data_IF_039043292162
#
_entry.id   IF_039043292162
#
_cell.length_a   1.000
_cell.length_b   1.000
_cell.length_c   1.000
_cell.angle_alpha   90.00
_cell.angle_beta   90.00
_cell.angle_gamma   90.00
#
_symmetry.space_group_name_H-M   'P 1'
#
loop_
_entity.id
_entity.type
_entity.pdbx_description
1 polymer ?
#
# COMPACT_ATOMS: atom_id res chain seq x y z
N UNK A 1 -9.30 -23.03 -1.85
CA UNK A 1 -9.24 -21.61 -1.44
C UNK A 1 -8.45 -21.97 -0.44
N UNK A 2 -8.84 -21.97 0.50
CA UNK A 2 -8.12 -22.24 1.77
C UNK A 2 -7.15 -22.91 2.58
N UNK A 3 -6.77 -24.37 1.72
CA UNK A 3 -5.92 -25.09 2.04
C UNK A 3 -4.18 -24.27 0.68
N UNK A 4 -4.79 -23.17 0.05
CA UNK A 4 -4.01 -22.62 -0.80
C UNK A 4 -3.25 -21.21 -0.05
N UNK A 5 -4.55 -20.96 0.31
CA UNK A 5 -3.32 -19.98 1.62
C UNK A 5 -2.77 -20.65 2.91
N UNK A 6 -3.18 -21.49 3.85
CA UNK A 6 -2.58 -22.03 4.95
C UNK A 6 -0.83 -22.57 4.24
N UNK A 7 -0.98 -23.09 3.03
CA UNK A 7 0.57 -23.32 2.41
C UNK A 7 0.92 -22.59 1.79
N UNK A 8 0.28 -21.13 1.24
CA UNK A 8 1.24 -20.17 0.95
C UNK A 8 1.77 -19.55 2.51
N UNK A 9 1.06 -19.16 3.57
CA UNK A 9 1.38 -19.04 4.93
C UNK A 9 2.50 -19.42 5.12
N UNK A 10 2.57 -21.25 5.30
CA UNK A 10 3.70 -21.68 5.57
C UNK A 10 5.05 -21.35 5.11
N UNK A 11 4.64 -21.09 3.55
CA UNK A 11 5.81 -20.53 3.01
C UNK A 11 6.32 -19.34 3.17
N UNK A 12 5.68 -18.52 3.54
CA UNK A 12 5.89 -17.15 4.17
C UNK A 12 7.16 -17.31 5.41
N UNK A 13 6.34 -18.44 6.12
CA UNK A 13 7.03 -18.31 7.78
C UNK A 13 8.41 -18.91 7.40
N UNK A 14 8.28 -19.94 6.68
CA UNK A 14 9.87 -20.71 6.35
C UNK A 14 10.65 -19.69 5.70
N UNK A 15 10.29 -18.79 4.41
CA UNK A 15 10.80 -17.55 4.20
C UNK A 15 11.66 -16.78 5.22
N UNK A 16 10.85 -16.40 6.09
CA UNK A 16 11.12 -15.13 7.12
C UNK A 16 12.58 -16.10 8.46
N UNK A 17 12.87 -17.29 8.14
CA UNK A 17 13.17 -17.90 9.10
C UNK A 17 14.88 -17.55 7.99
N UNK A 18 15.04 -17.16 6.77
CA UNK A 18 16.34 -17.48 6.22
C UNK A 18 16.85 -15.94 6.00
N UNK A 19 16.12 -14.84 6.78
CA UNK A 19 16.55 -14.02 7.42
C UNK A 19 17.18 -13.58 8.22
N UNK A 20 18.31 -12.48 9.11
CA UNK A 20 18.37 -12.26 10.09
C UNK A 20 17.35 -12.02 11.48
N UNK A 21 17.71 -12.73 12.26
CA UNK A 21 16.57 -12.60 13.82
C UNK A 21 16.84 -10.80 14.01
N UNK A 22 16.33 -9.92 13.78
CA UNK A 22 16.25 -8.46 13.75
C UNK A 22 14.89 -7.93 14.34
N UNK A 23 15.14 -6.53 14.87
CA UNK A 23 13.53 -6.25 15.54
C UNK A 23 13.32 -4.97 14.51
N UNK A 24 11.92 -5.58 13.55
CA UNK A 24 11.63 -4.82 12.67
C UNK A 24 10.87 -3.51 13.54
N UNK A 25 10.76 -2.27 13.03
CA UNK A 25 10.10 -1.14 13.73
C UNK A 25 8.88 -0.74 12.55
N UNK A 26 8.60 -1.69 11.17
CA UNK A 26 7.50 -1.85 10.67
C UNK A 26 7.11 -2.95 10.04
N UNK A 27 5.75 -3.76 10.12
CA UNK A 27 5.12 -4.60 9.37
C UNK A 27 4.39 -4.24 8.19
N UNK A 28 4.56 -4.57 7.04
CA UNK A 28 3.25 -4.13 6.15
C UNK A 28 2.46 -5.48 5.18
N UNK A 29 1.62 -6.05 5.74
CA UNK A 29 0.55 -6.70 4.66
C UNK A 29 0.18 -5.74 3.63
N UNK A 30 0.68 -6.34 1.91
CA UNK A 30 0.14 -5.29 0.88
C UNK A 30 0.67 -6.86 -0.50
N UNK A 31 0.77 -5.64 -1.54
CA UNK A 31 0.73 -6.54 -2.68
C UNK A 31 -0.86 -7.17 -2.99
N UNK A 32 -0.80 -8.41 -3.38
CA UNK A 32 -2.53 -9.02 -3.74
C UNK A 32 -3.78 -8.26 -2.98
N UNK A 33 -4.14 -9.18 -2.57
CA UNK A 33 -5.04 -9.01 -1.10
C UNK A 33 -5.58 -9.27 0.08
N UNK A 34 -4.06 -8.84 0.55
CA UNK A 34 -4.00 -9.76 2.31
C UNK A 34 -5.00 -9.88 3.13
N UNK A 35 -5.99 -9.08 2.82
CA UNK A 35 -7.14 -9.54 3.46
C UNK A 35 -8.46 -10.69 3.43
N UNK A 36 -7.93 -11.00 2.71
CA UNK A 36 -8.32 -12.67 2.16
C UNK A 36 -7.57 -13.53 3.31
N UNK A 37 -6.50 -13.44 3.64
CA UNK A 37 -5.85 -14.09 4.60
C UNK A 37 -7.02 -14.33 5.97
N UNK A 38 -6.89 -15.79 6.53
CA UNK A 38 -7.08 -16.15 7.40
C UNK A 38 -6.63 -15.32 9.02
N UNK A 39 -7.59 -15.23 9.89
CA UNK A 39 -7.06 -14.37 11.17
C UNK A 39 -5.95 -15.71 11.39
N UNK A 40 -6.15 -16.54 11.17
CA UNK A 40 -5.24 -17.56 12.07
C UNK A 40 -3.44 -17.28 11.18
N UNK A 41 -3.73 -17.34 9.90
CA UNK A 41 -2.26 -17.24 9.03
C UNK A 41 -1.78 -15.59 9.11
N UNK A 42 -2.59 -14.79 9.56
CA UNK A 42 -1.63 -13.48 9.90
C UNK A 42 -1.42 -13.61 11.33
N UNK A 43 -1.91 -14.36 12.49
CA UNK A 43 -1.14 -14.49 13.41
C UNK A 43 -0.25 -15.45 13.89
N UNK A 44 -0.03 -16.51 12.76
CA UNK A 44 1.09 -17.36 12.31
C UNK A 44 2.65 -16.66 11.64
N UNK A 45 1.97 -15.25 10.82
CA UNK A 45 3.03 -14.52 10.44
C UNK A 45 3.68 -14.01 11.46
N UNK A 46 2.69 -13.07 12.30
CA UNK A 46 3.15 -12.04 13.42
C UNK A 46 3.94 -12.68 14.19
N UNK A 47 3.29 -14.26 14.58
CA UNK A 47 4.21 -14.76 15.81
C UNK A 47 5.87 -15.26 15.28
N UNK A 48 6.10 -15.41 14.16
CA UNK A 48 7.50 -15.84 13.36
C UNK A 48 8.56 -14.43 13.03
N UNK A 49 8.12 -13.14 13.26
CA UNK A 49 8.43 -12.25 13.10
C UNK A 49 8.58 -11.42 14.62
N UNK A 50 10.18 -11.04 14.59
CA UNK A 50 10.59 -10.35 15.96
C UNK A 50 10.38 -8.57 15.45
N UNK A 51 9.33 -7.79 16.59
CA UNK A 51 9.10 -6.16 16.23
C UNK A 51 8.95 -5.57 17.52
N UNK A 52 9.66 -4.29 17.41
CA UNK A 52 9.05 -3.48 18.77
C UNK A 52 7.67 -3.22 18.90
N UNK A 53 7.19 -3.12 20.62
CA UNK A 53 6.18 -2.91 20.84
C UNK A 53 5.26 -1.94 19.87
N UNK A 54 6.09 -0.57 19.73
CA UNK A 54 5.92 0.77 19.00
C UNK A 54 6.16 0.62 17.72
N UNK A 55 6.09 -1.15 16.90
CA UNK A 55 5.86 -0.82 15.50
C UNK A 55 4.62 -0.34 14.87
N UNK A 56 4.98 0.31 13.53
CA UNK A 56 3.69 -0.01 13.05
C UNK A 56 3.65 -0.85 12.27
N UNK A 57 2.18 -1.56 12.18
CA UNK A 57 1.83 -3.03 11.55
C UNK A 57 0.56 -2.73 10.54
N UNK A 58 1.19 -2.04 9.55
CA UNK A 58 -0.12 -2.20 8.47
C UNK A 58 -0.54 -3.37 7.67
N UNK A 59 -2.39 -3.44 7.85
CA UNK A 59 -2.74 -4.27 6.67
C UNK A 59 -3.74 -3.34 5.83
N UNK A 60 -3.32 -4.41 4.24
CA UNK A 60 -4.68 -3.56 2.80
C UNK A 60 -5.61 -4.52 3.42
N UNK A 61 -6.72 -3.47 3.29
CA UNK A 61 -7.96 -4.10 3.03
C UNK A 61 -8.51 -3.42 1.56
N UNK A 62 -9.40 -4.69 1.47
CA UNK A 62 -10.57 -4.37 0.22
C UNK A 62 -11.67 -4.00 0.77
N UNK A 63 -12.47 -3.06 0.85
CA UNK A 63 -13.48 -2.77 1.26
C UNK A 63 -14.59 -4.00 1.93
N UNK A 64 -14.61 -4.35 0.60
CA UNK A 64 -15.82 -5.64 0.34
C UNK A 64 -15.29 -6.57 1.49
N UNK A 65 -16.58 -7.08 2.62
CA UNK A 65 -16.44 -8.53 3.22
C UNK A 65 -16.24 -8.15 4.67
N UNK A 66 -15.40 -6.69 5.24
CA UNK A 66 -14.71 -7.13 5.92
C UNK A 66 -15.67 -6.31 7.26
N UNK A 67 -16.00 -7.09 8.42
CA UNK A 67 -17.20 -6.98 8.96
C UNK A 67 -15.91 -6.32 10.36
N UNK A 68 -17.07 -5.74 11.20
CA UNK A 68 -16.90 -5.02 12.68
C UNK A 68 -15.72 -6.52 13.10
N UNK A 69 -16.62 -7.68 13.82
CA UNK A 69 -15.86 -8.57 13.82
C UNK A 69 -14.32 -9.04 13.44
N UNK A 70 -14.28 -9.10 12.47
CA UNK A 70 -12.82 -9.09 11.86
C UNK A 70 -11.97 -8.75 11.93
N UNK A 71 -11.86 -6.97 12.08
CA UNK A 71 -11.54 -6.03 12.39
C UNK A 71 -11.26 -5.67 13.66
N UNK A 72 -12.07 -6.23 14.75
CA UNK A 72 -11.70 -6.11 16.26
C UNK A 72 -10.75 -7.50 16.39
N UNK A 73 -11.09 -8.55 15.33
CA UNK A 73 -10.01 -9.61 15.96
C UNK A 73 -8.73 -9.20 15.31
N UNK A 74 -8.63 -8.52 14.07
CA UNK A 74 -7.10 -8.03 13.53
C UNK A 74 -6.93 -7.02 14.20
N UNK A 75 -7.22 -6.16 15.43
CA UNK A 75 -6.72 -5.55 16.39
C UNK A 75 -6.01 -5.83 17.15
N UNK A 76 -6.74 -7.30 17.87
CA UNK A 76 -6.18 -8.12 18.47
C UNK A 76 -5.11 -8.77 18.44
N UNK A 77 -5.01 -9.24 17.30
CA UNK A 77 -3.26 -9.26 16.42
C UNK A 77 -2.37 -8.52 16.20
N UNK A 78 -2.65 -7.44 17.16
CA UNK A 78 -1.71 -6.29 16.93
C UNK A 78 -1.43 -5.56 15.97
N UNK A 79 -2.39 -5.90 14.68
CA UNK A 79 -2.49 -4.84 13.13
C UNK A 79 -3.28 -3.35 14.24
N UNK A 80 -2.20 -2.43 14.06
CA UNK A 80 -2.61 -0.76 14.76
C UNK A 80 -2.52 -0.06 13.64
N UNK A 81 -2.74 0.24 11.93
CA UNK A 81 -2.84 0.66 10.94
C UNK A 81 -3.59 0.03 9.83
N UNK A 82 -4.70 0.50 9.24
CA UNK A 82 -5.11 0.06 8.16
C UNK A 82 -5.10 0.96 6.81
N UNK A 83 -4.95 0.12 5.61
CA UNK A 83 -4.92 1.01 4.24
C UNK A 83 -6.28 0.16 3.69
N UNK A 84 -7.46 1.02 3.52
CA UNK A 84 -8.52 0.95 2.71
C UNK A 84 -8.25 1.15 1.44
N UNK A 85 -8.29 0.19 0.54
CA UNK A 85 -8.62 0.39 -0.85
C UNK A 85 -9.79 0.87 -1.80
N UNK A 86 -10.37 1.97 -0.72
CA UNK A 86 -11.30 3.03 -1.16
C UNK A 86 -11.70 3.30 -3.00
N UNK A 87 -10.81 3.78 -3.22
CA UNK A 87 -10.38 4.13 -4.87
C UNK A 87 -11.45 5.59 -5.31
N UNK A 88 -12.54 5.57 -5.08
CA UNK A 88 -13.54 6.38 -5.06
C UNK A 88 -15.11 6.18 -4.36
N UNK A 89 -15.77 7.34 -3.69
CA UNK A 89 -17.00 7.17 -3.26
C UNK A 89 -18.12 7.51 -4.53
N UNK A 90 -17.35 7.42 -6.09
CA UNK A 90 -18.61 7.35 -7.06
C UNK A 90 -18.29 6.18 -7.91
N UNK A 91 -19.64 5.10 -7.31
CA UNK A 91 -19.62 3.78 -8.01
C UNK A 91 -19.49 3.65 -9.44
N UNK A 92 -20.02 4.77 -10.26
CA UNK A 92 -19.38 4.44 -12.08
C UNK A 92 -17.65 4.53 -11.64
N UNK A 93 -17.32 5.10 -11.17
CA UNK A 93 -16.06 4.91 -11.37
C UNK A 93 -15.29 3.94 -10.61
N UNK A 94 -15.52 3.31 -9.57
CA UNK A 94 -15.27 2.20 -9.38
C UNK A 94 -15.45 1.21 -9.97
N UNK A 95 -16.62 1.24 -11.06
CA UNK A 95 -17.17 0.49 -12.08
C UNK A 95 -15.72 -0.15 -13.16
N UNK A 96 -15.77 1.54 -13.39
CA UNK A 96 -14.42 1.47 -14.21
C UNK A 96 -12.92 1.00 -14.00
N UNK A 97 -13.22 1.32 -13.00
CA UNK A 97 -11.64 0.90 -12.07
C UNK A 97 -11.60 -0.83 -11.93
N UNK A 98 -12.75 -2.02 -11.81
CA UNK A 98 -13.12 -2.86 -11.83
C UNK A 98 -13.19 -3.40 -10.46
N UNK A 99 -13.71 -2.42 -9.55
CA UNK A 99 -13.68 -2.50 -8.40
C UNK A 99 -14.58 -3.37 -8.16
N UNK A 100 -15.18 -4.40 -7.08
CA UNK A 100 -15.47 -5.06 -6.87
C UNK A 100 -17.18 -4.96 -5.42
N UNK A 101 -16.11 -3.75 -4.81
CA UNK A 101 -17.23 -2.99 -4.10
C UNK A 101 -18.24 -1.39 -4.53
N UNK A 102 -18.76 -1.58 -3.66
CA UNK A 102 -19.46 0.25 -3.45
C UNK A 102 -18.86 1.44 -2.77
N UNK A 103 -19.16 2.12 -2.80
CA UNK A 103 -19.15 3.39 -2.36
C UNK A 103 -19.24 3.05 -0.80
N UNK A 104 -20.80 2.37 -0.75
CA UNK A 104 -21.36 2.33 0.60
C UNK A 104 -20.20 1.66 1.30
N UNK A 105 -19.70 0.22 0.60
CA UNK A 105 -19.15 -0.60 1.42
C UNK A 105 -18.14 -0.29 2.22
N UNK A 106 -17.04 0.69 1.14
CA UNK A 106 -15.78 1.84 1.51
C UNK A 106 -15.76 2.77 3.04
N UNK A 107 -17.38 3.20 2.86
CA UNK A 107 -17.72 4.00 4.48
C UNK A 107 -17.90 3.28 5.28
N UNK A 108 -18.63 1.88 5.16
CA UNK A 108 -19.29 0.84 5.91
C UNK A 108 -17.93 0.47 6.52
N UNK A 109 -16.74 0.30 6.09
CA UNK A 109 -15.66 -0.62 6.38
C UNK A 109 -14.92 0.44 6.99
N UNK A 110 -14.69 1.65 6.34
CA UNK A 110 -14.10 2.94 7.32
C UNK A 110 -15.15 3.13 8.51
N UNK A 111 -16.15 3.03 9.05
CA UNK A 111 -17.03 3.57 10.11
C UNK A 111 -16.41 2.25 11.00
N UNK A 112 -16.76 0.76 10.47
CA UNK A 112 -16.38 -0.28 11.89
C UNK A 112 -15.35 -0.51 12.08
N UNK A 113 -13.89 -0.25 10.63
CA UNK A 113 -12.88 0.71 11.55
C UNK A 113 -12.64 1.46 12.86
N UNK A 114 -13.04 2.27 13.03
CA UNK A 114 -13.08 3.16 13.65
C UNK A 114 -13.99 2.93 14.72
N UNK A 115 -14.97 1.91 14.82
CA UNK A 115 -15.66 1.38 16.14
C UNK A 115 -14.99 0.59 16.54
N UNK A 116 -14.05 -0.36 15.85
CA UNK A 116 -12.93 -1.47 16.36
C UNK A 116 -11.70 -0.83 17.06
N UNK A 117 -11.95 0.47 16.88
CA UNK A 117 -10.85 1.29 17.83
C UNK A 117 -9.73 1.40 17.44
N UNK A 118 -9.50 0.93 15.47
CA UNK A 118 -8.86 1.46 14.80
C UNK A 118 -8.67 3.11 14.43
N UNK A 119 -7.69 3.96 15.05
CA UNK A 119 -7.11 5.31 14.96
C UNK A 119 -5.99 5.47 13.87
N UNK A 120 -5.06 4.80 13.36
CA UNK A 120 -4.54 5.31 12.16
C UNK A 120 -5.08 4.46 10.88
N UNK A 121 -6.13 4.95 10.51
CA UNK A 121 -6.87 4.57 9.01
C UNK A 121 -6.11 5.27 7.77
N UNK A 122 -5.63 4.87 6.80
CA UNK A 122 -5.72 5.65 5.46
C UNK A 122 -7.24 5.26 4.65
N UNK A 123 -7.41 6.16 3.97
CA UNK A 123 -8.31 5.61 2.53
C UNK A 123 -7.41 6.08 1.47
N UNK A 124 -7.49 5.14 0.58
CA UNK A 124 -6.51 5.29 -0.54
C UNK A 124 -7.55 5.34 -1.84
N UNK A 125 -7.37 6.34 -2.46
CA UNK A 125 -8.63 7.06 -3.87
C UNK A 125 -7.08 7.13 -5.05
N UNK A 126 -8.01 6.43 -6.30
CA UNK A 126 -7.39 7.02 -7.28
C UNK A 126 -8.10 8.56 -8.14
N UNK A 127 -7.43 9.51 -8.59
CA UNK A 127 -8.10 10.06 -9.61
C UNK A 127 -7.31 10.45 -10.74
N UNK A 128 -8.01 11.29 -11.39
CA UNK A 128 -7.37 10.86 -12.96
C UNK A 128 -7.74 9.86 -13.86
N UNK A 129 -8.88 9.31 -13.33
CA UNK A 129 -9.97 8.27 -14.14
C UNK A 129 -10.30 8.54 -15.43
N UNK A 130 -10.32 7.50 -16.30
CA UNK A 130 -10.72 7.82 -17.88
C UNK A 130 -11.97 8.95 -17.41
N UNK A 131 -12.36 9.79 -18.01
CA UNK A 131 -13.92 10.67 -18.29
C UNK A 131 -13.68 10.91 -16.80
N UNK A 132 -13.01 11.05 -15.54
CA UNK A 132 -13.38 11.80 -14.72
C UNK A 132 -13.87 13.22 -15.11
N UNK A 133 -14.43 13.92 -14.23
CA UNK A 133 -14.62 15.43 -14.15
C UNK A 133 -13.87 15.35 -12.84
N UNK A 134 -13.43 16.91 -12.77
CA UNK A 134 -13.29 18.09 -11.36
C UNK A 134 -14.88 17.53 -10.20
N UNK A 135 -15.27 18.28 -10.92
CA UNK A 135 -17.01 18.10 -10.05
C UNK A 135 -17.36 16.49 -9.10
N UNK A 136 -16.59 15.17 -10.18
CA UNK A 136 -16.58 13.95 -9.43
C UNK A 136 -15.32 13.73 -8.34
N UNK A 137 -14.14 14.95 -8.34
CA UNK A 137 -12.99 14.36 -7.43
C UNK A 137 -13.94 15.27 -6.49
N UNK A 138 -14.53 16.23 -6.62
CA UNK A 138 -14.90 17.41 -5.63
C UNK A 138 -15.93 16.72 -4.16
N UNK A 139 -16.54 15.59 -5.27
CA UNK A 139 -17.19 14.98 -4.78
C UNK A 139 -16.86 13.95 -3.61
N UNK A 140 -15.86 13.19 -4.28
CA UNK A 140 -14.72 12.61 -3.01
C UNK A 140 -14.49 13.14 -2.00
N UNK A 141 -13.26 14.04 -2.28
CA UNK A 141 -13.13 15.33 -1.48
C UNK A 141 -13.94 15.60 -0.04
N UNK A 142 -15.08 15.51 -0.70
CA UNK A 142 -16.65 15.89 0.53
C UNK A 142 -16.55 14.93 1.26
N UNK A 143 -16.82 13.33 0.20
CA UNK A 143 -16.87 12.81 1.40
C UNK A 143 -15.58 12.35 2.43
N UNK A 144 -14.25 12.44 2.14
CA UNK A 144 -13.18 12.47 2.67
C UNK A 144 -13.35 13.49 4.02
N UNK A 145 -13.67 14.55 3.83
CA UNK A 145 -14.07 16.02 4.61
C UNK A 145 -14.90 15.10 5.83
N UNK A 146 -16.09 14.51 5.25
CA UNK A 146 -17.34 14.04 5.98
C UNK A 146 -16.38 12.59 7.33
N UNK A 147 -15.80 11.90 6.69
CA UNK A 147 -15.52 11.04 7.44
C UNK A 147 -14.23 11.34 8.17
N UNK A 148 -13.40 12.27 7.46
CA UNK A 148 -12.29 12.70 7.95
C UNK A 148 -11.33 11.86 8.92
N UNK A 149 -10.80 10.90 7.62
CA UNK A 149 -10.07 9.48 8.54
C UNK A 149 -8.34 10.72 9.07
N UNK A 150 -7.42 9.73 9.86
CA UNK A 150 -6.35 10.44 9.60
C UNK A 150 -5.20 10.17 9.15
N UNK A 151 -5.28 9.59 7.91
CA UNK A 151 -4.43 9.79 6.62
C UNK A 151 -5.54 9.37 5.08
N UNK A 152 -4.59 9.85 4.06
CA UNK A 152 -5.48 10.05 2.54
C UNK A 152 -3.87 9.22 1.82
N UNK A 153 -4.11 8.40 1.32
CA UNK A 153 -3.18 8.49 0.26
C UNK A 153 -4.19 8.78 -1.63
N UNK A 154 -3.53 9.10 -2.00
CA UNK A 154 -4.58 9.55 -3.28
C UNK A 154 -3.63 9.73 -4.71
N UNK A 155 -3.51 8.75 -5.35
CA UNK A 155 -2.90 8.57 -6.76
C UNK A 155 -3.39 9.02 -7.89
N UNK A 156 -2.79 10.00 -8.86
CA UNK A 156 -2.80 9.73 -10.40
C UNK A 156 -2.70 7.95 -10.86
N UNK A 157 -4.16 7.64 -11.58
CA UNK A 157 -4.39 6.61 -12.15
C UNK A 157 -3.07 6.16 -12.96
N UNK A 158 -2.38 5.12 -13.41
CA UNK A 158 -1.10 4.89 -13.94
C UNK A 158 -1.56 3.88 -14.81
N UNK A 159 -1.43 4.44 -16.27
CA UNK A 159 -1.47 3.15 -17.43
C UNK A 159 -0.12 2.40 -17.57
N UNK A 160 0.04 1.49 -17.00
CA UNK A 160 0.99 0.77 -17.08
C UNK A 160 1.10 -0.25 -18.02
N UNK A 161 2.19 -0.60 -18.52
CA UNK A 161 2.28 -1.53 -19.70
C UNK A 161 1.63 -2.79 -19.25
N UNK A 162 1.14 -3.50 -20.17
CA UNK A 162 0.34 -4.87 -19.53
C UNK A 162 -0.67 -5.25 -18.80
N UNK A 163 -1.53 -3.93 -18.36
CA UNK A 163 -2.43 -4.05 -17.51
C UNK A 163 -3.51 -3.85 -18.64
N UNK A 164 -4.87 -3.78 -17.61
CA UNK A 164 -6.03 -3.90 -18.18
C UNK A 164 -6.31 -2.74 -18.97
N UNK A 165 -5.72 -1.52 -18.21
CA UNK A 165 -5.93 -0.35 -18.90
C UNK A 165 -5.20 0.34 -20.13
N UNK A 166 -3.65 -0.17 -20.02
CA UNK A 166 -3.07 -0.18 -20.94
C UNK A 166 -3.72 -0.74 -22.37
N UNK A 167 -4.35 -2.14 -22.33
CA UNK A 167 -4.48 -2.62 -23.26
C UNK A 167 -6.34 -1.73 -23.66
N UNK A 168 -6.73 -1.47 -22.91
CA UNK A 168 -8.35 -0.58 -23.10
C UNK A 168 -7.95 1.10 -23.84
N UNK A 169 -6.25 1.45 -23.51
CA UNK A 169 -6.38 2.52 -24.20
C UNK A 169 -5.72 2.11 -25.80
N UNK A 170 -4.21 1.31 -25.88
CA UNK A 170 -3.87 0.81 -27.10
C UNK A 170 -5.37 0.49 -28.07
N UNK A 171 -6.84 -0.36 -27.50
CA UNK A 171 -7.57 -0.70 -28.46
C UNK A 171 -8.44 0.92 -28.64
N UNK A 172 -8.11 1.83 -28.08
CA UNK A 172 -8.86 3.11 -28.23
C UNK A 172 -10.45 3.31 -27.36
N UNK A 173 -10.07 2.38 -26.15
CA UNK A 173 -11.66 2.49 -25.89
C UNK A 173 -11.84 3.15 -24.54
N UNK A 174 -10.84 3.50 -23.99
CA UNK A 174 -10.12 4.54 -23.06
C UNK A 174 -9.12 5.22 -23.31
N UNK A 175 -9.49 6.66 -22.83
CA UNK A 175 -8.20 7.63 -22.95
C UNK A 175 -7.56 8.17 -21.64
N UNK A 176 -7.12 8.75 -21.36
CA UNK A 176 -6.26 9.66 -20.19
C UNK A 176 -7.19 10.82 -20.05
N UNK A 177 -7.15 11.43 -19.39
CA UNK A 177 -7.52 12.65 -19.08
C UNK A 177 -6.36 13.87 -19.52
N UNK A 178 -6.62 15.01 -20.56
CA UNK A 178 -5.64 15.76 -20.66
C UNK A 178 -4.85 16.16 -19.02
N UNK A 179 -3.70 16.45 -19.19
CA UNK A 179 -2.41 16.91 -18.18
C UNK A 179 -3.00 17.85 -17.46
N UNK A 180 -3.28 19.13 -18.18
CA UNK A 180 -3.65 20.37 -17.55
C UNK A 180 -4.82 19.73 -16.95
N UNK A 181 -6.24 19.13 -16.80
CA UNK A 181 -7.45 18.51 -15.97
C UNK A 181 -6.80 17.82 -14.58
N UNK A 182 -5.30 16.84 -15.00
CA UNK A 182 -4.87 16.05 -14.10
C UNK A 182 -3.88 17.05 -13.29
N UNK A 183 -3.68 18.20 -13.33
CA UNK A 183 -2.96 19.26 -12.87
C UNK A 183 -3.87 20.13 -12.31
N UNK A 184 -4.46 20.51 -12.65
CA UNK A 184 -6.06 21.16 -11.81
C UNK A 184 -6.58 20.04 -10.93
N UNK A 185 -6.97 18.93 -11.27
CA UNK A 185 -6.99 18.05 -10.16
C UNK A 185 -6.69 17.63 -8.81
N UNK A 186 -5.03 17.56 -9.13
CA UNK A 186 -3.60 17.55 -8.30
C UNK A 186 -3.32 19.29 -7.06
N UNK A 187 -3.81 20.20 -7.91
CA UNK A 187 -3.93 21.60 -6.91
C UNK A 187 -5.33 21.40 -6.46
N UNK A 188 -6.25 21.29 -6.15
CA UNK A 188 -7.78 20.96 -5.91
C UNK A 188 -7.46 20.30 -4.60
N UNK A 189 -6.96 19.12 -4.49
CA UNK A 189 -6.94 17.77 -3.36
C UNK A 189 -5.74 18.44 -2.65
N UNK A 190 -4.61 19.02 -3.22
CA UNK A 190 -4.01 20.06 -2.27
C UNK A 190 -4.43 20.43 -1.54
N UNK A 191 -5.20 21.87 -2.14
CA UNK A 191 -5.92 23.17 -1.90
C UNK A 191 -6.94 22.32 -0.62
N UNK A 192 -7.85 22.04 -0.70
CA UNK A 192 -8.83 20.98 -0.18
C UNK A 192 -8.09 20.63 1.32
N UNK A 193 -7.34 19.49 0.87
CA UNK A 193 -6.93 18.55 1.73
C UNK A 193 -5.89 19.77 3.19
N UNK A 194 -5.36 20.48 2.39
CA UNK A 194 -4.49 21.10 2.97
C UNK A 194 -5.21 22.83 4.00
N UNK A 195 -6.37 22.81 3.60
CA UNK A 195 -7.28 23.47 4.03
C UNK A 195 -7.76 22.96 5.67
N UNK A 196 -8.26 21.67 5.07
CA UNK A 196 -8.98 20.52 6.04
C UNK A 196 -7.89 20.48 6.96
N UNK A 197 -6.40 20.99 7.01
CA UNK A 197 -5.70 20.58 8.44
C UNK A 197 -5.08 19.09 8.18
N UNK A 198 -4.79 18.87 7.24
CA UNK A 198 -3.88 17.63 6.58
C UNK A 198 -2.65 18.58 6.09
N UNK A 199 -1.96 17.81 6.36
CA UNK A 199 -0.09 17.68 6.22
C UNK A 199 -0.24 16.82 4.80
N UNK A 200 0.36 17.60 3.64
CA UNK A 200 1.15 17.20 2.49
C UNK A 200 2.32 17.23 2.85
N UNK A 201 2.50 15.57 2.75
CA UNK A 201 4.13 15.41 3.96
C UNK A 201 4.78 14.50 2.72
N UNK A 202 4.10 13.65 1.48
CA UNK A 202 5.19 13.45 0.56
C UNK A 202 3.64 13.48 -0.68
N UNK A 203 4.05 13.17 -1.93
CA UNK A 203 3.17 13.29 -3.18
C UNK A 203 2.40 12.85 -3.56
N UNK A 204 2.30 11.72 -2.93
CA UNK A 204 0.73 11.57 -2.77
C UNK A 204 0.05 10.83 -1.68
N UNK A 205 0.89 11.16 -0.26
CA UNK A 205 -0.12 10.98 0.98
C UNK A 205 -0.06 12.72 1.83
N UNK A 206 -1.28 12.31 2.14
CA UNK A 206 -1.70 13.28 3.58
C UNK A 206 -2.04 12.80 4.51
N UNK A 207 -2.39 13.73 5.61
CA UNK A 207 -1.67 12.98 7.40
C UNK A 207 -2.41 14.42 8.16
N UNK A 208 -3.12 13.74 8.76
CA UNK A 208 -3.34 14.86 10.48
C UNK A 208 -2.04 14.72 10.90
N UNK A 209 -1.08 15.68 11.61
CA UNK A 209 -0.35 15.28 12.19
C UNK A 209 0.20 14.10 13.31
N UNK A 210 1.20 13.51 13.16
CA UNK A 210 1.58 12.28 13.62
C UNK A 210 1.31 11.13 13.04
N UNK A 211 0.35 11.13 11.98
CA UNK A 211 -0.29 10.16 11.17
C UNK A 211 0.33 9.70 9.98
N UNK A 212 1.84 10.51 9.66
CA UNK A 212 2.78 9.70 8.85
C UNK A 212 2.75 8.37 8.64
N UNK A 213 2.76 7.97 7.71
CA UNK A 213 3.05 6.51 6.91
C UNK A 213 4.65 6.18 7.33
N UNK A 214 4.83 5.46 9.02
CA UNK A 214 6.49 4.81 9.22
C UNK A 214 6.59 3.99 8.32
N UNK A 215 6.27 2.70 7.89
CA UNK A 215 6.48 2.15 6.81
C UNK A 215 7.07 2.62 5.06
N UNK A 216 5.98 3.69 4.73
CA UNK A 216 6.38 4.22 3.34
C UNK A 216 7.46 5.17 3.52
N UNK A 217 7.27 6.20 4.44
CA UNK A 217 8.85 6.98 4.83
C UNK A 217 9.99 6.16 4.66
N UNK A 218 10.02 4.98 4.87
CA UNK A 218 11.33 4.03 5.10
C UNK A 218 11.43 4.33 3.83
N UNK A 219 10.71 3.61 2.59
CA UNK A 219 11.15 3.67 0.98
C UNK A 219 11.41 5.21 0.58
N UNK A 220 10.89 6.43 0.91
CA UNK A 220 11.56 7.75 0.70
C UNK A 220 12.81 8.11 1.50
N UNK A 221 13.01 7.57 2.19
CA UNK A 221 14.46 7.65 2.97
C UNK A 221 15.39 6.54 2.81
N UNK A 222 14.84 5.79 2.19
CA UNK A 222 16.54 4.73 1.04
C UNK A 222 16.78 4.00 1.91
N UNK A 223 15.60 3.17 2.95
CA UNK A 223 16.53 2.45 4.22
C UNK A 223 15.90 1.18 3.88
N UNK A 224 16.90 0.16 4.11
CA UNK A 224 16.40 -1.16 3.71
C UNK A 224 15.20 -1.87 4.25
N UNK A 225 15.04 -2.44 3.40
CA UNK A 225 13.88 -3.27 4.57
C UNK A 225 13.69 -4.93 3.17
N UNK A 226 12.82 -5.89 3.76
CA UNK A 226 12.98 -7.12 3.10
C UNK A 226 11.57 -7.23 2.94
N UNK A 227 10.91 -7.75 1.44
CA UNK A 227 9.82 -8.42 1.17
C UNK A 227 9.82 -9.57 1.00
N UNK A 228 8.78 -10.08 1.43
CA UNK A 228 8.62 -11.77 1.82
C UNK A 228 7.60 -12.13 1.06
N UNK A 229 7.61 -13.25 0.61
CA UNK A 229 6.47 -13.69 -0.58
C UNK A 229 7.02 -13.81 -2.00
N UNK A 230 5.87 -14.10 -2.90
CA UNK A 230 6.21 -14.72 -4.10
C UNK A 230 6.03 -13.03 -4.72
N UNK A 231 7.21 -12.45 -5.60
CA UNK A 231 7.27 -10.77 -6.13
C UNK A 231 7.62 -10.14 -5.24
N UNK A 232 7.32 -10.22 -3.98
CA UNK A 232 8.05 -9.29 -2.79
C UNK A 232 9.56 -8.58 -3.52
N UNK A 233 9.25 -7.22 -3.04
CA UNK A 233 10.75 -6.54 -3.19
C UNK A 233 11.31 -6.40 -2.25
N UNK A 234 12.70 -6.21 -2.64
CA UNK A 234 13.55 -5.94 -1.17
C UNK A 234 14.36 -4.93 -1.27
N UNK A 235 15.32 -3.86 -0.36
CA UNK A 235 16.35 -3.39 -0.47
C UNK A 235 17.06 -3.76 0.96
N UNK A 236 18.13 -4.74 0.58
CA UNK A 236 18.85 -5.77 1.98
C UNK A 236 20.13 -5.93 1.38
N UNK A 237 20.99 -5.92 2.54
CA UNK A 237 22.37 -6.07 2.44
C UNK A 237 22.68 -5.34 1.02
N UNK A 238 22.64 -4.37 1.04
CA UNK A 238 23.65 -3.25 -0.40
C UNK A 238 22.83 -3.57 -1.44
N UNK A 239 21.91 -4.53 -1.69
CA UNK A 239 21.06 -4.79 -2.96
C UNK A 239 19.47 -4.90 -3.03
N UNK A 240 19.23 -4.29 -4.03
CA UNK A 240 17.80 -4.13 -4.36
C UNK A 240 17.41 -5.91 -5.27
N UNK A 241 15.99 -5.91 -4.84
CA UNK A 241 16.03 -7.55 -5.73
C UNK A 241 14.62 -8.04 -5.28
N UNK A 242 13.86 -8.43 -6.26
CA UNK A 242 12.58 -9.33 -6.07
C UNK A 242 12.58 -10.62 -5.81
N UNK A 243 11.52 -11.12 -5.26
CA UNK A 243 11.60 -12.75 -5.12
C UNK A 243 10.72 -13.25 -6.47
N UNK A 244 11.32 -14.25 -6.57
CA UNK A 244 10.03 -15.06 -8.19
C UNK A 244 8.84 -14.65 -8.19
N UNK A 245 8.58 -14.51 -8.96
CA UNK A 245 7.06 -14.16 -9.44
C UNK A 245 5.96 -15.07 -9.34
N UNK A 246 6.59 -16.40 -10.06
CA UNK A 246 6.26 -17.76 -10.37
C UNK A 246 6.14 -18.18 -9.18
N UNK A 247 4.94 -18.98 -8.74
CA UNK A 247 4.34 -18.99 -7.12
C UNK A 247 4.83 -20.47 -7.17
N UNK A 248 5.08 -21.31 -7.90
CA UNK A 248 5.90 -22.42 -8.08
C UNK A 248 7.52 -23.02 -7.65
N UNK A 249 7.98 -21.58 -8.59
CA UNK A 249 9.54 -21.26 -8.43
C UNK A 249 9.73 -20.94 -7.16
N UNK A 250 9.02 -20.01 -6.33
CA UNK A 250 9.09 -19.55 -5.15
C UNK A 250 9.00 -20.74 -3.70
N UNK A 251 8.08 -21.41 -4.20
CA UNK A 251 8.06 -22.89 -3.32
C UNK A 251 9.13 -23.82 -3.09
N UNK A 252 9.90 -23.78 -4.85
CA UNK A 252 10.80 -24.72 -5.07
C UNK A 252 11.98 -24.44 -3.98
N UNK A 253 12.37 -23.30 -4.14
CA UNK A 253 13.53 -22.30 -3.50
C UNK A 253 13.41 -22.74 -2.34
N UNK A 254 12.21 -21.99 -1.14
CA UNK A 254 11.63 -22.30 -0.12
C UNK A 254 12.16 -23.95 0.29
N UNK A 255 10.95 -24.85 -0.32
CA UNK A 255 11.58 -26.16 0.40
C UNK A 255 13.36 -26.58 0.15
N UNK A 256 14.15 -26.11 -0.53
CA UNK A 256 15.50 -25.89 -0.79
C UNK A 256 16.41 -25.34 0.20
N UNK A 257 15.67 -24.31 1.38
CA UNK A 257 16.26 -23.86 2.60
C UNK A 257 16.97 -22.35 1.92
N UNK A 258 16.60 -22.28 0.84
CA UNK A 258 17.26 -20.52 -0.23
C UNK A 258 15.90 -19.74 0.01
N UNK A 259 16.86 -18.61 -0.27
CA UNK A 259 15.88 -17.12 -0.34
C UNK A 259 15.81 -17.24 -1.50
N UNK A 260 14.00 -16.76 -1.70
CA UNK A 260 13.40 -17.25 -3.62
C UNK A 260 13.91 -15.86 -4.87
N UNK A 261 14.85 -15.27 -4.43
CA UNK A 261 15.16 -14.29 -5.26
C UNK A 261 15.27 -14.62 -6.66
N UNK A 262 14.82 -13.68 -7.39
CA UNK A 262 14.82 -13.76 -8.98
C UNK A 262 16.30 -12.91 -8.93
N UNK A 263 17.32 -13.91 -9.88
CA UNK A 263 18.87 -13.41 -9.83
C UNK A 263 18.97 -12.71 -10.89
N UNK A 264 17.33 -12.06 -12.11
CA UNK A 264 18.03 -11.30 -12.97
C UNK A 264 17.21 -9.99 -12.56
N UNK A 265 17.03 -9.97 -11.31
CA UNK A 265 16.10 -8.54 -10.60
C UNK A 265 17.45 -7.85 -9.65
N UNK A 266 18.50 -8.38 -9.47
CA UNK A 266 19.78 -8.10 -8.58
C UNK A 266 20.15 -6.97 -9.04
N UNK A 267 19.82 -5.94 -8.25
CA UNK A 267 20.98 -5.14 -8.50
C UNK A 267 21.86 -4.80 -7.28
N UNK A 268 22.64 -4.33 -7.84
CA UNK A 268 24.16 -4.02 -6.45
C UNK A 268 24.38 -2.55 -6.23
N UNK A 269 23.76 -2.07 -5.13
CA UNK A 269 23.77 0.00 -4.74
C UNK A 269 25.23 0.03 -3.90
N UNK A 270 25.94 0.49 -4.96
CA UNK A 270 27.59 1.22 -4.10
C UNK A 270 26.91 2.31 -3.71
N UNK A 271 27.73 3.39 -2.96
CA UNK A 271 27.79 4.43 -2.09
C UNK A 271 27.70 5.74 -3.32
N UNK A 272 27.53 5.45 -4.55
CA UNK A 272 27.51 6.74 -5.80
C UNK A 272 25.79 6.39 -6.10
N UNK A 273 25.32 5.00 -6.10
CA UNK A 273 24.01 4.79 -6.46
C UNK A 273 23.44 5.19 -5.23
N UNK A 274 23.43 4.76 -4.20
CA UNK A 274 22.98 5.33 -2.85
C UNK A 274 22.41 6.46 -2.50
N UNK A 275 23.57 7.06 -3.18
CA UNK A 275 23.49 8.80 -3.02
C UNK A 275 22.93 9.00 -4.09
N UNK A 276 22.50 8.89 -5.29
CA UNK A 276 21.67 9.48 -6.43
C UNK A 276 20.07 8.58 -5.92
N UNK A 277 20.05 7.86 -5.53
CA UNK A 277 18.66 6.71 -4.95
C UNK A 277 18.20 7.46 -3.86
N UNK A 278 19.06 7.76 -3.22
CA UNK A 278 18.33 8.86 -1.72
C UNK A 278 17.89 10.41 -2.30
N UNK A 279 18.71 10.73 -2.94
CA UNK A 279 18.27 12.19 -3.76
C UNK A 279 16.85 11.93 -4.44
N UNK A 280 16.67 10.89 -5.46
CA UNK A 280 15.67 10.81 -6.30
C UNK A 280 14.11 10.69 -5.14
N UNK A 281 14.59 9.75 -4.63
CA UNK A 281 13.61 9.47 -3.34
C UNK A 281 13.20 10.42 -2.63
N UNK A 282 14.07 11.33 -2.14
CA UNK A 282 13.99 12.32 -1.07
C UNK A 282 13.22 13.78 -1.41
N UNK A 283 13.06 13.57 -2.95
CA UNK A 283 12.59 14.53 -3.95
C UNK A 283 10.78 14.57 -3.35
N UNK A 284 10.49 13.29 -3.58
CA UNK A 284 9.07 12.66 -2.69
C UNK A 284 8.38 13.35 -1.59
N UNK A 285 9.58 13.23 -0.77
CA UNK A 285 9.62 14.01 0.22
C UNK A 285 9.56 15.77 0.56
N UNK A 286 7.96 16.18 0.57
CA UNK A 286 7.18 17.70 0.69
C UNK A 286 7.86 18.03 2.29
N UNK A 287 7.58 17.60 3.40
CA UNK A 287 7.91 17.86 4.41
C UNK A 287 9.94 17.84 4.83
N UNK A 288 10.49 17.00 4.53
CA UNK A 288 11.94 17.57 4.90
C UNK A 288 12.12 17.28 3.42
N UNK A 289 12.16 17.25 2.02
CA UNK A 289 12.87 17.73 1.30
C UNK A 289 14.11 16.33 0.79
N UNK A 290 15.44 16.83 0.45
CA UNK A 290 16.76 16.24 0.25
C UNK A 290 16.91 16.38 1.31
N UNK A 291 17.40 14.86 2.49
CA UNK A 291 18.46 14.82 3.40
C UNK A 291 19.80 15.00 3.17
N UNK A 292 20.80 15.87 2.97
CA UNK A 292 22.13 15.56 2.97
C UNK A 292 22.86 15.29 3.85
N UNK A 293 23.10 13.43 3.98
CA UNK A 293 23.92 13.06 5.50
C UNK A 293 25.87 13.00 4.52
#
# INVERSE_FOLDING_TARGET
MDHEFDFYTKNIIEEIKLYPKIEYTSIYFGGGTPSLLSLKSIESIMNSIQYKEDSEITLELNPKNMTLQNLQELRKLGINRLSIGTQSFNDKILKTLGRDHSAEDAIETYRNAVKSGFENISLDLIFATPNQTIEELQNDLEKIKELSPNHISIYSLIWEEGTYFWKQRKEGKLSEISEDLEAEMFEEIITTLTNEGYIHYEISSFCKPGFESIHNSKYWDNKEFIGVGSGASSYFEGKRYSNKKKIYKYYEDIKMGIRPIDIETIEEIDEVEKVKLSKMLGLRRIDKGIIYD
#
